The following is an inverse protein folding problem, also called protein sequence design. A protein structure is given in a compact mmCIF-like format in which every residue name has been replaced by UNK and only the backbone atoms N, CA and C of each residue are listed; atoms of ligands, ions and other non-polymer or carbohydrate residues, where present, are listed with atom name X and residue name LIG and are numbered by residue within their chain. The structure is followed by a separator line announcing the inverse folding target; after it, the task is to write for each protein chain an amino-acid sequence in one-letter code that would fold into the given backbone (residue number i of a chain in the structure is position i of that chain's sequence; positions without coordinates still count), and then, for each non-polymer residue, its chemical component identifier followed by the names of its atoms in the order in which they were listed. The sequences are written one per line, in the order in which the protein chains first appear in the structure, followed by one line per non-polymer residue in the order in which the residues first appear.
data_IF_382842453447
#
_entry.id   IF_382842453447
#
_cell.length_a   1.000
_cell.length_b   1.000
_cell.length_c   1.000
_cell.angle_alpha   90.00
_cell.angle_beta   90.00
_cell.angle_gamma   90.00
#
_symmetry.space_group_name_H-M   'P 1'
#
loop_
_entity.id
_entity.type
_entity.pdbx_description
1 polymer ?
#
# COMPACT_ATOMS: atom_id res chain seq x y z
N UNK A 1 -62.17 -30.94 -5.60
CA UNK A 1 -62.03 -31.21 -7.05
C UNK A 1 -60.67 -30.71 -7.54
N UNK A 2 -60.44 -31.90 -8.22
CA UNK A 2 -58.83 -31.74 -8.62
C UNK A 2 -58.43 -31.20 -9.61
N UNK A 3 -57.52 -29.93 -10.41
CA UNK A 3 -57.40 -29.62 -11.53
C UNK A 3 -55.36 -29.27 -11.82
N UNK A 4 -55.34 -30.52 -12.27
CA UNK A 4 -53.68 -30.25 -12.59
C UNK A 4 -53.27 -29.30 -13.29
N UNK A 5 -52.78 -28.41 -13.66
CA UNK A 5 -51.79 -27.57 -14.83
C UNK A 5 -50.15 -28.17 -14.52
N UNK A 6 -49.76 -28.84 -15.53
CA UNK A 6 -48.82 -29.03 -15.94
C UNK A 6 -47.84 -28.48 -16.26
N UNK A 7 -46.39 -28.69 -15.92
CA UNK A 7 -45.28 -28.66 -16.58
C UNK A 7 -44.57 -27.47 -17.63
N UNK A 8 -43.59 -26.88 -17.71
CA UNK A 8 -42.91 -26.56 -18.29
C UNK A 8 -41.74 -25.61 -18.51
N UNK A 9 -40.67 -26.48 -18.30
CA UNK A 9 -39.19 -26.25 -18.07
C UNK A 9 -38.85 -26.40 -19.46
N UNK A 10 -38.05 -25.19 -19.86
CA UNK A 10 -37.10 -25.04 -21.49
C UNK A 10 -35.35 -24.70 -20.37
N UNK A 11 -34.72 -25.63 -20.56
CA UNK A 11 -33.73 -25.18 -20.57
C UNK A 11 -33.02 -25.16 -21.98
N UNK A 12 -32.02 -24.20 -22.52
CA UNK A 12 -31.42 -23.94 -23.29
C UNK A 12 -30.06 -22.70 -23.64
N UNK A 13 -29.12 -24.00 -23.23
CA UNK A 13 -27.83 -23.25 -22.38
C UNK A 13 -26.87 -23.58 -23.63
N UNK A 14 -26.57 -23.26 -24.82
CA UNK A 14 -25.41 -24.44 -25.76
C UNK A 14 -24.86 -23.15 -26.69
N UNK A 15 -23.62 -23.23 -26.05
CA UNK A 15 -22.12 -22.55 -25.97
C UNK A 15 -21.75 -22.22 -28.17
N UNK A 16 -21.21 -21.21 -28.18
CA UNK A 16 -20.37 -20.55 -29.29
C UNK A 16 -19.25 -20.51 -28.92
N UNK A 17 -18.01 -20.82 -29.53
CA UNK A 17 -16.38 -21.02 -29.47
C UNK A 17 -15.93 -20.51 -30.84
N UNK A 18 -14.87 -19.72 -31.12
CA UNK A 18 -14.13 -19.17 -31.97
C UNK A 18 -14.96 -17.98 -33.02
N UNK A 19 -14.55 -17.00 -33.17
CA UNK A 19 -12.51 -16.53 -33.50
C UNK A 19 -12.46 -15.30 -34.57
N UNK A 20 -11.20 -14.58 -34.41
CA UNK A 20 -10.49 -14.47 -35.14
C UNK A 20 -10.90 -12.45 -35.38
N UNK A 21 -9.57 -12.09 -35.60
CA UNK A 21 -9.32 -10.75 -36.25
C UNK A 21 -9.92 -9.61 -36.57
N UNK A 22 -9.68 -8.37 -36.47
CA UNK A 22 -10.27 -7.27 -36.43
C UNK A 22 -9.89 -6.13 -36.57
N UNK A 23 -8.67 -5.57 -37.42
CA UNK A 23 -7.82 -4.53 -37.31
C UNK A 23 -9.16 -3.50 -37.21
N UNK A 24 -9.37 -2.14 -36.95
CA UNK A 24 -9.19 -0.84 -37.05
C UNK A 24 -8.37 0.18 -36.25
N UNK A 25 -7.83 0.38 -37.09
CA UNK A 25 -6.90 1.77 -37.53
C UNK A 25 -7.76 2.84 -37.30
N UNK A 26 -7.33 3.91 -37.59
CA UNK A 26 -7.90 5.52 -37.63
C UNK A 26 -9.00 6.33 -36.87
N UNK A 27 -8.99 7.02 -35.99
CA UNK A 27 -9.51 8.70 -36.03
C UNK A 27 -8.71 8.99 -35.38
N UNK A 28 -7.91 9.67 -36.35
CA UNK A 28 -6.88 11.03 -35.25
C UNK A 28 -8.22 11.96 -34.75
N UNK A 29 -7.81 12.07 -33.49
CA UNK A 29 -8.35 13.48 -33.02
C UNK A 29 -7.84 14.68 -32.67
N UNK A 30 -7.41 15.90 -32.63
CA UNK A 30 -6.76 16.34 -32.55
C UNK A 30 -6.56 17.26 -31.11
N UNK A 31 -5.01 17.49 -30.26
CA UNK A 31 -4.88 17.60 -29.34
C UNK A 31 -5.62 19.23 -29.15
N UNK A 32 -6.68 19.32 -28.50
CA UNK A 32 -7.01 20.88 -27.92
C UNK A 32 -6.98 20.65 -26.34
N UNK A 33 -5.53 21.47 -26.00
CA UNK A 33 -5.61 22.20 -24.55
C UNK A 33 -6.89 22.57 -23.80
N UNK A 34 -7.26 21.47 -22.96
CA UNK A 34 -8.02 22.60 -22.28
C UNK A 34 -7.62 23.22 -21.07
N UNK A 35 -7.60 25.13 -20.84
CA UNK A 35 -7.18 25.40 -20.07
C UNK A 35 -7.32 25.17 -18.07
N UNK A 36 -6.20 25.05 -17.43
CA UNK A 36 -7.04 24.99 -15.85
C UNK A 36 -7.40 26.25 -15.93
N UNK A 37 -8.47 26.36 -15.70
CA UNK A 37 -8.96 27.89 -15.01
C UNK A 37 -8.70 27.67 -13.17
N UNK A 38 -7.38 28.62 -12.64
CA UNK A 38 -7.39 28.78 -11.92
C UNK A 38 -8.46 29.22 -10.89
N UNK A 39 -8.91 29.09 -10.06
CA UNK A 39 -10.62 29.95 -9.62
C UNK A 39 -9.97 30.42 -8.10
N UNK A 40 -9.19 30.98 -8.21
CA UNK A 40 -8.96 31.65 -7.28
C UNK A 40 -10.22 32.89 -6.36
N UNK A 41 -10.89 32.57 -5.45
CA UNK A 41 -12.09 33.22 -4.91
C UNK A 41 -10.79 34.35 -3.71
N UNK A 42 -10.77 35.58 -4.06
CA UNK A 42 -10.43 36.41 -3.41
C UNK A 42 -12.12 37.49 -3.37
N UNK A 43 -12.75 37.05 -2.16
CA UNK A 43 -13.44 37.76 -1.59
C UNK A 43 -12.98 38.35 -0.37
N UNK A 44 -12.66 39.78 -0.24
CA UNK A 44 -12.43 40.77 0.58
C UNK A 44 -14.13 41.24 1.06
N UNK A 45 -14.24 40.68 2.22
CA UNK A 45 -15.32 41.55 2.67
C UNK A 45 -15.56 42.37 4.19
N UNK A 46 -14.88 43.36 4.24
CA UNK A 46 -14.53 43.91 5.30
C UNK A 46 -15.76 44.36 6.24
N UNK A 47 -16.53 44.61 6.94
CA UNK A 47 -17.58 45.22 7.72
C UNK A 47 -17.37 45.16 9.16
N UNK A 48 -18.08 46.21 9.56
CA UNK A 48 -17.30 47.09 10.67
C UNK A 48 -17.46 46.45 12.20
N UNK A 49 -16.56 47.20 12.98
CA UNK A 49 -16.88 47.23 14.20
C UNK A 49 -18.21 47.56 14.86
N UNK A 50 -19.12 47.30 15.31
CA UNK A 50 -20.18 47.68 16.53
C UNK A 50 -20.01 46.98 17.71
N UNK A 51 -19.88 47.83 18.51
CA UNK A 51 -19.96 47.87 20.04
C UNK A 51 -21.17 47.02 20.65
N UNK A 52 -21.10 46.37 21.52
CA UNK A 52 -22.13 46.28 22.71
C UNK A 52 -23.46 46.64 22.49
N UNK A 53 -24.05 45.76 23.56
CA UNK A 53 -24.58 45.77 24.81
C UNK A 53 -25.34 44.19 25.32
N UNK A 54 -25.25 43.55 25.86
CA UNK A 54 -26.21 42.95 27.06
C UNK A 54 -26.91 42.99 27.03
N UNK A 55 -28.72 42.22 27.18
CA UNK A 55 -29.51 41.94 28.13
C UNK A 55 -30.30 40.90 27.45
N UNK A 56 -30.29 40.67 28.58
CA UNK A 56 -30.94 38.59 28.21
C UNK A 56 -32.01 39.19 28.16
N UNK A 57 -33.23 37.72 27.60
CA UNK A 57 -34.65 37.32 28.04
C UNK A 57 -34.65 36.17 27.35
N UNK A 58 -35.47 35.14 28.53
CA UNK A 58 -36.18 33.50 28.83
C UNK A 58 -37.47 33.70 27.12
N UNK A 59 -36.60 32.32 26.49
CA UNK A 59 -38.04 32.06 25.99
C UNK A 59 -37.78 30.73 25.57
N UNK A 60 -38.17 29.91 26.05
CA UNK A 60 -38.74 28.33 25.85
C UNK A 60 -38.42 28.00 24.00
N UNK A 61 -37.88 27.86 23.25
CA UNK A 61 -37.70 27.47 21.89
C UNK A 61 -36.72 26.42 21.84
N UNK A 62 -37.31 24.92 21.49
CA UNK A 62 -36.32 23.87 20.94
C UNK A 62 -35.83 23.77 19.66
N UNK A 63 -34.70 24.71 19.98
CA UNK A 63 -33.59 25.07 18.48
C UNK A 63 -33.29 23.74 18.26
N UNK A 64 -33.31 23.01 17.71
CA UNK A 64 -32.40 21.90 17.47
C UNK A 64 -30.51 22.67 17.54
N UNK A 65 -29.92 22.55 17.96
CA UNK A 65 -28.37 23.06 18.04
C UNK A 65 -27.96 22.22 16.56
N UNK A 66 -27.99 22.78 15.80
CA UNK A 66 -27.09 22.45 14.56
C UNK A 66 -26.02 22.12 14.88
N UNK A 67 -25.63 20.51 14.39
CA UNK A 67 -24.40 19.78 15.18
C UNK A 67 -23.24 20.73 14.40
N UNK A 68 -22.71 21.40 15.64
CA UNK A 68 -21.26 22.01 15.25
C UNK A 68 -20.76 21.50 13.87
N UNK A 69 -20.76 22.35 13.09
CA UNK A 69 -19.89 21.48 12.32
C UNK A 69 -18.39 21.84 12.63
N UNK A 70 -17.99 21.43 12.84
CA UNK A 70 -16.09 21.35 13.67
C UNK A 70 -15.28 22.01 12.08
N UNK A 71 -15.48 23.08 12.59
CA UNK A 71 -14.58 24.23 11.64
C UNK A 71 -13.52 24.43 12.50
N UNK A 72 -12.98 23.65 13.01
CA UNK A 72 -11.59 24.03 13.95
C UNK A 72 -10.70 22.97 12.97
N UNK A 73 -10.10 23.74 11.56
CA UNK A 73 -9.31 23.00 11.12
C UNK A 73 -8.26 22.21 11.64
N UNK A 74 -8.11 20.82 12.38
CA UNK A 74 -7.26 19.73 12.70
C UNK A 74 -5.92 20.80 12.80
N UNK A 75 -5.12 20.61 13.43
CA UNK A 75 -3.90 21.27 13.57
C UNK A 75 -2.65 20.74 12.65
N UNK A 76 -2.17 20.89 11.64
CA UNK A 76 -1.38 20.08 10.81
C UNK A 76 -0.09 19.77 11.94
N UNK A 77 -0.11 18.63 12.14
CA UNK A 77 0.63 17.70 12.93
C UNK A 77 1.59 17.48 11.92
N UNK A 78 3.62 18.05 12.50
CA UNK A 78 3.95 17.96 11.86
C UNK A 78 4.54 16.90 11.26
N UNK A 79 5.04 16.55 10.02
CA UNK A 79 5.67 15.23 9.36
C UNK A 79 6.82 14.72 10.06
N UNK A 80 6.81 13.65 10.70
CA UNK A 80 8.02 13.14 11.52
C UNK A 80 9.38 13.55 10.09
N UNK A 81 10.35 13.53 10.81
CA UNK A 81 11.56 13.57 9.60
C UNK A 81 11.75 12.40 9.22
N UNK A 82 11.67 11.71 8.07
CA UNK A 82 12.36 10.87 7.39
C UNK A 82 13.93 10.71 7.58
N UNK A 83 14.38 9.92 8.74
CA UNK A 83 15.31 9.72 8.76
C UNK A 83 16.24 9.17 7.19
N UNK A 84 17.62 9.49 7.10
CA UNK A 84 17.89 9.12 5.34
C UNK A 84 18.50 7.47 5.34
N UNK A 85 18.53 6.97 4.61
CA UNK A 85 19.54 5.90 4.61
C UNK A 85 20.79 5.82 4.51
N UNK A 86 21.43 6.96 4.57
CA UNK A 86 22.60 7.33 4.41
C UNK A 86 23.54 7.52 5.73
N UNK A 87 22.67 7.57 7.15
CA UNK A 87 22.27 7.65 8.15
C UNK A 87 23.46 6.70 8.75
N UNK A 88 23.46 5.38 8.80
CA UNK A 88 24.18 4.55 9.24
C UNK A 88 25.80 4.43 8.48
N UNK A 89 25.88 5.15 7.82
CA UNK A 89 27.37 5.30 7.40
C UNK A 89 28.60 6.27 7.61
N UNK A 90 29.33 5.80 8.42
CA UNK A 90 30.01 6.75 9.44
C UNK A 90 31.03 7.70 8.19
N UNK A 91 31.33 8.83 8.85
CA UNK A 91 32.16 9.84 7.75
C UNK A 91 33.57 9.69 7.48
N UNK A 92 33.79 8.83 8.26
CA UNK A 92 35.59 8.06 8.27
C UNK A 92 36.06 6.74 7.49
N UNK A 93 34.52 6.61 6.86
CA UNK A 93 35.28 5.46 6.32
C UNK A 93 35.47 5.95 4.66
N UNK A 94 35.71 5.08 4.39
CA UNK A 94 36.96 5.39 2.95
C UNK A 94 36.07 5.19 1.53
N UNK A 95 35.93 5.88 0.60
CA UNK A 95 35.57 6.18 -0.76
C UNK A 95 36.15 4.55 -1.31
N UNK A 96 34.38 3.99 -1.59
CA UNK A 96 34.45 2.70 -2.22
C UNK A 96 35.80 2.17 -2.99
N UNK A 97 36.05 3.33 -4.25
CA UNK A 97 37.22 2.36 -5.05
C UNK A 97 38.68 3.14 -5.03
N UNK A 98 38.95 3.51 -3.49
CA UNK A 98 40.15 3.22 -2.63
C UNK A 98 39.85 2.34 -1.58
N UNK A 99 39.06 1.66 -1.30
CA UNK A 99 39.05 0.81 0.14
C UNK A 99 39.96 -0.50 -0.71
N UNK A 100 40.09 -0.92 -1.81
CA UNK A 100 40.91 -2.18 -1.87
C UNK A 100 42.47 -1.53 -2.38
N UNK A 101 42.89 -0.40 -2.22
CA UNK A 101 44.52 -0.11 -2.41
C UNK A 101 45.01 -0.05 -0.78
N UNK A 102 46.39 -0.88 -0.69
CA UNK A 102 46.78 -0.70 0.82
C UNK A 102 47.55 0.61 1.12
N UNK A 103 47.95 1.17 -0.35
CA UNK A 103 48.63 3.04 -0.44
C UNK A 103 47.44 3.39 0.42
N UNK A 104 46.60 3.22 0.50
CA UNK A 104 45.46 4.30 1.40
C UNK A 104 45.72 4.89 2.21
N UNK A 105 46.67 3.79 3.13
CA UNK A 105 46.41 3.67 5.04
C UNK A 105 47.70 4.42 5.24
N UNK A 106 48.55 4.39 4.46
CA UNK A 106 49.95 4.63 4.25
C UNK A 106 50.22 6.23 4.45
N UNK A 107 48.98 6.91 3.83
CA UNK A 107 49.35 8.66 3.12
C UNK A 107 49.11 9.13 4.62
N UNK A 108 49.40 10.98 4.09
CA UNK A 108 48.80 11.73 5.41
C UNK A 108 47.73 11.39 5.76
N UNK A 109 47.51 12.04 6.71
CA UNK A 109 45.94 12.30 7.76
C UNK A 109 45.92 13.36 6.41
N UNK A 110 45.72 14.70 6.04
CA UNK A 110 45.32 15.23 5.43
C UNK A 110 44.86 14.36 3.76
N UNK A 111 45.59 14.04 3.01
CA UNK A 111 45.17 12.79 1.96
C UNK A 111 43.99 11.54 2.12
N UNK A 112 44.34 11.20 3.80
CA UNK A 112 43.09 10.37 3.91
C UNK A 112 41.81 11.46 4.12
N UNK A 113 41.67 12.16 4.44
CA UNK A 113 40.39 12.79 4.92
C UNK A 113 40.11 13.46 3.90
N UNK A 114 40.92 13.68 2.00
CA UNK A 114 40.10 13.92 1.47
C UNK A 114 39.76 12.46 0.40
N UNK A 115 40.25 11.22 0.84
CA UNK A 115 39.18 9.89 0.59
C UNK A 115 38.73 9.34 1.50
N UNK A 116 38.07 10.07 2.28
CA UNK A 116 36.74 10.09 3.31
C UNK A 116 35.48 10.12 2.77
N UNK A 117 34.53 9.73 3.25
CA UNK A 117 33.11 9.56 3.09
C UNK A 117 32.44 11.07 4.08
N UNK A 118 33.65 12.03 4.31
CA UNK A 118 32.81 13.08 4.82
C UNK A 118 32.82 14.39 3.95
N UNK A 119 33.94 13.89 2.92
CA UNK A 119 34.31 14.95 1.59
C UNK A 119 33.86 14.25 0.48
N UNK A 120 32.69 13.10 0.77
CA UNK A 120 32.36 12.25 -0.72
C UNK A 120 31.12 13.16 -1.05
N UNK A 121 30.80 13.25 -2.61
CA UNK A 121 29.69 13.42 -3.07
C UNK A 121 28.51 12.70 -2.80
N UNK A 122 27.47 12.93 -2.79
CA UNK A 122 26.30 12.33 -2.52
C UNK A 122 26.12 10.67 -3.48
N UNK A 123 26.70 10.89 -4.75
CA UNK A 123 26.44 9.25 -5.52
C UNK A 123 27.41 8.77 -4.57
N UNK A 124 29.01 8.91 -4.45
CA UNK A 124 29.57 7.72 -4.06
C UNK A 124 29.07 7.59 -2.88
N UNK A 125 28.32 8.19 -1.69
CA UNK A 125 27.57 7.63 -0.60
C UNK A 125 26.80 6.42 -0.89
N UNK A 126 26.03 7.16 -2.14
CA UNK A 126 24.86 5.91 -2.56
C UNK A 126 25.90 4.32 -3.24
N UNK A 127 26.92 4.69 -4.18
CA UNK A 127 27.60 3.59 -4.58
C UNK A 127 28.11 2.71 -3.39
N UNK A 128 28.50 2.99 -2.27
CA UNK A 128 28.84 1.97 -1.27
C UNK A 128 27.25 1.77 -0.63
N UNK A 129 26.62 2.50 -0.51
CA UNK A 129 25.36 2.02 -0.12
C UNK A 129 24.78 0.83 -0.66
N UNK A 130 24.09 0.52 -2.08
CA UNK A 130 24.28 0.15 -2.54
C UNK A 130 24.76 -1.21 -3.17
N UNK A 131 26.21 -1.11 -2.53
CA UNK A 131 27.26 -2.37 -2.73
C UNK A 131 27.08 -3.21 -1.57
N UNK A 132 27.07 -2.48 -0.08
CA UNK A 132 26.00 -2.59 0.75
C UNK A 132 25.32 -3.88 0.82
N UNK A 133 23.86 -3.32 0.14
CA UNK A 133 22.75 -4.08 -0.03
C UNK A 133 22.81 -4.83 -0.62
N UNK A 134 23.98 -4.98 -2.02
CA UNK A 134 24.33 -6.43 -3.10
C UNK A 134 24.88 -7.42 -2.43
N UNK A 135 25.84 -7.01 -1.44
CA UNK A 135 26.56 -8.00 -0.67
C UNK A 135 25.83 -8.82 0.27
N UNK A 136 24.57 -8.27 0.17
CA UNK A 136 23.51 -9.50 1.52
C UNK A 136 22.79 -10.11 0.97
N UNK A 137 22.87 -9.72 -0.84
CA UNK A 137 21.84 -10.96 -1.63
C UNK A 137 22.27 -11.39 -2.37
N UNK A 138 23.78 -11.23 -2.91
CA UNK A 138 24.55 -11.73 -4.11
C UNK A 138 24.45 -12.98 -4.15
N UNK A 139 24.85 -13.95 -4.97
CA UNK A 139 25.31 -15.43 -4.61
C UNK A 139 26.93 -15.45 -4.24
N UNK A 140 27.45 -14.56 -5.54
CA UNK A 140 28.63 -14.71 -5.74
C UNK A 140 29.72 -13.36 -5.65
N UNK A 141 30.84 -13.04 -5.21
CA UNK A 141 31.12 -11.53 -5.54
C UNK A 141 30.92 -10.59 -6.72
N UNK A 142 31.25 -11.71 -8.08
CA UNK A 142 31.40 -11.45 -9.39
C UNK A 142 30.02 -11.02 -9.86
N UNK A 143 28.98 -11.48 -8.88
CA UNK A 143 27.16 -11.57 -9.56
C UNK A 143 26.71 -9.68 -9.54
N UNK A 144 26.85 -9.28 -10.62
CA UNK A 144 26.11 -8.24 -10.93
C UNK A 144 24.74 -7.92 -11.80
N UNK A 145 24.52 -9.17 -12.04
CA UNK A 145 23.26 -9.41 -13.15
C UNK A 145 22.40 -10.10 -13.25
N UNK A 146 22.35 -10.69 -11.57
CA UNK A 146 21.32 -11.21 -11.25
C UNK A 146 20.42 -10.30 -10.77
N UNK A 147 18.96 -11.78 -10.92
CA UNK A 147 17.66 -10.71 -10.47
C UNK A 147 17.71 -10.22 -9.00
N UNK A 148 18.17 -11.12 -8.21
CA UNK A 148 17.98 -10.69 -6.41
C UNK A 148 19.35 -8.95 -6.67
N UNK A 149 20.30 -9.08 -7.11
CA UNK A 149 21.09 -7.80 -7.33
C UNK A 149 20.36 -6.71 -7.85
N UNK A 150 19.38 -7.01 -9.34
CA UNK A 150 18.77 -6.22 -9.68
C UNK A 150 17.83 -5.51 -8.85
N UNK A 151 17.22 -6.21 -7.92
CA UNK A 151 16.08 -5.82 -6.47
C UNK A 151 17.10 -5.03 -5.68
N UNK A 152 18.15 -5.38 -5.47
CA UNK A 152 19.07 -4.52 -4.39
C UNK A 152 18.80 -3.52 -4.79
N UNK A 153 19.34 -2.98 -6.15
CA UNK A 153 20.15 -1.61 -6.96
C UNK A 153 18.40 -0.65 -7.31
N UNK A 154 17.60 -1.64 -7.49
CA UNK A 154 16.32 -0.58 -7.48
C UNK A 154 15.92 -0.48 -5.80
N UNK A 155 16.40 -0.92 -5.30
CA UNK A 155 15.42 -0.67 -3.98
C UNK A 155 16.23 0.56 -3.28
N UNK A 156 17.93 0.53 -3.09
CA UNK A 156 18.51 1.63 -3.09
C UNK A 156 18.41 3.04 -4.08
N UNK A 157 17.88 2.99 -5.37
CA UNK A 157 17.85 3.80 -5.74
C UNK A 157 15.94 4.37 -5.40
N UNK A 158 14.91 3.51 -5.06
CA UNK A 158 13.85 3.95 -4.37
C UNK A 158 13.94 4.99 -3.18
N UNK A 159 14.73 4.12 -2.20
CA UNK A 159 14.99 4.88 -0.98
C UNK A 159 15.32 6.29 -1.18
N UNK A 160 16.47 6.26 -2.27
CA UNK A 160 17.07 7.67 -2.34
C UNK A 160 15.91 9.12 -3.26
N UNK A 161 14.63 8.53 -3.79
CA UNK A 161 13.91 9.23 -4.30
C UNK A 161 12.90 8.97 -2.96
N UNK A 162 12.81 8.41 -2.30
CA UNK A 162 12.03 8.91 -1.23
C UNK A 162 12.48 10.24 -0.33
N UNK A 163 13.42 9.85 0.10
CA UNK A 163 14.25 11.11 0.20
C UNK A 163 14.31 12.32 -0.10
N UNK A 164 14.70 12.52 -1.95
CA UNK A 164 14.49 13.23 -2.41
C UNK A 164 13.00 14.10 -2.66
N UNK A 165 11.93 13.12 -2.63
CA UNK A 165 10.91 13.64 -2.65
C UNK A 165 9.90 13.89 -1.47
N UNK A 166 10.49 13.58 -0.51
CA UNK A 166 10.07 14.29 0.96
C UNK A 166 10.81 15.68 1.51
N UNK A 167 11.94 16.19 0.49
CA UNK A 167 12.59 17.51 0.62
C UNK A 167 11.74 18.67 -0.51
N UNK A 168 11.70 17.95 -1.24
CA UNK A 168 11.09 18.29 -2.53
C UNK A 168 9.65 17.74 -3.31
N UNK A 169 8.70 18.00 -2.39
CA UNK A 169 7.25 17.32 -2.83
C UNK A 169 6.79 17.49 -4.03
N UNK A 170 6.77 18.74 -4.92
CA UNK A 170 6.05 19.25 -5.85
C UNK A 170 6.96 18.63 -7.36
N UNK A 171 8.40 18.33 -7.20
CA UNK A 171 8.69 17.45 -8.10
C UNK A 171 7.61 15.89 -8.54
N UNK A 172 7.23 15.73 -10.35
CA UNK A 172 6.31 15.05 -10.79
C UNK A 172 7.20 14.14 -11.54
N UNK A 173 8.63 14.78 -11.89
CA UNK A 173 9.50 14.17 -12.82
C UNK A 173 10.18 12.76 -11.57
N UNK A 174 10.69 13.27 -11.22
CA UNK A 174 11.48 12.14 -9.85
C UNK A 174 10.25 11.09 -9.21
N UNK A 175 9.09 11.79 -8.94
CA UNK A 175 7.56 10.91 -8.45
C UNK A 175 7.70 9.61 -9.36
N UNK A 176 7.54 10.07 -10.87
CA UNK A 176 6.96 9.13 -12.11
C UNK A 176 8.76 8.28 -12.27
N UNK A 177 9.60 8.64 -11.66
CA UNK A 177 10.81 7.39 -12.17
C UNK A 177 10.63 6.73 -10.65
N UNK A 178 10.61 7.79 -9.69
CA UNK A 178 10.26 6.25 -8.48
C UNK A 178 9.18 5.21 -8.58
N UNK A 179 7.79 5.87 -9.17
CA UNK A 179 7.36 4.93 -9.61
C UNK A 179 7.43 3.22 -9.98
N UNK A 180 8.35 4.30 -11.14
CA UNK A 180 8.52 3.33 -12.24
C UNK A 180 9.05 2.12 -11.47
N UNK A 181 10.46 2.83 -11.03
CA UNK A 181 11.32 2.34 -10.76
C UNK A 181 10.62 0.54 -9.41
N UNK A 182 9.50 1.35 -8.67
CA UNK A 182 8.77 0.33 -7.41
C UNK A 182 8.02 -0.81 -8.92
N UNK A 183 7.16 -0.21 -9.81
CA UNK A 183 6.80 -1.45 -10.73
C UNK A 183 7.92 -2.34 -11.23
N UNK A 184 8.93 -1.83 -11.89
CA UNK A 184 10.25 -2.71 -12.21
C UNK A 184 10.34 -3.81 -10.94
N UNK A 185 10.35 -3.30 -10.47
CA UNK A 185 11.11 -4.12 -8.43
C UNK A 185 9.58 -5.14 -8.71
N UNK A 186 8.77 -4.83 -8.65
CA UNK A 186 7.75 -6.02 -8.48
C UNK A 186 7.59 -7.14 -9.74
N UNK A 187 7.93 -6.48 -10.78
CA UNK A 187 8.65 -7.22 -11.87
C UNK A 187 9.36 -8.45 -11.60
N UNK A 188 10.37 -7.42 -11.02
CA UNK A 188 11.79 -8.70 -11.15
C UNK A 188 11.14 -9.91 -9.32
N UNK A 189 10.65 -9.23 -8.36
CA UNK A 189 10.19 -10.08 -7.14
C UNK A 189 9.04 -11.11 -7.97
N UNK A 190 7.73 -11.21 -8.78
CA UNK A 190 7.24 -11.85 -9.80
C UNK A 190 8.02 -12.61 -10.08
N UNK A 191 8.78 -12.21 -11.14
CA UNK A 191 9.85 -13.49 -11.69
C UNK A 191 10.95 -14.46 -10.94
N UNK A 192 11.14 -13.80 -9.64
CA UNK A 192 11.93 -14.26 -9.11
C UNK A 192 10.94 -15.31 -8.01
N UNK A 193 9.81 -15.08 -7.40
CA UNK A 193 8.81 -15.89 -7.01
C UNK A 193 8.80 -17.58 -8.20
N UNK A 194 8.18 -16.90 -9.25
CA UNK A 194 8.17 -17.82 -10.27
C UNK A 194 8.95 -18.78 -10.35
N UNK A 195 10.19 -18.34 -10.42
CA UNK A 195 11.70 -19.26 -10.57
C UNK A 195 12.10 -20.21 -9.33
N UNK A 196 12.92 -19.65 -8.55
CA UNK A 196 12.70 -19.86 -7.68
C UNK A 196 12.59 -19.05 -6.11
N UNK A 197 11.71 -19.75 -5.37
CA UNK A 197 10.99 -19.56 -4.51
C UNK A 197 12.05 -19.61 -2.88
N UNK A 198 13.22 -20.00 -2.92
CA UNK A 198 14.03 -20.00 -1.62
C UNK A 198 14.28 -18.50 -1.83
N UNK A 199 15.25 -18.04 -2.75
CA UNK A 199 15.63 -17.30 -2.44
C UNK A 199 15.17 -15.70 -2.93
N UNK A 200 13.61 -15.72 -3.41
CA UNK A 200 12.62 -15.18 -3.28
C UNK A 200 12.68 -14.24 -1.51
N UNK A 201 12.27 -15.43 -0.95
CA UNK A 201 12.07 -15.43 0.59
C UNK A 201 13.20 -14.89 1.17
N UNK A 202 14.78 -14.77 0.82
CA UNK A 202 15.23 -14.31 1.56
C UNK A 202 15.93 -13.08 1.51
N UNK A 203 15.72 -12.96 -0.59
CA UNK A 203 15.80 -11.35 -0.45
C UNK A 203 14.76 -10.32 -0.04
N UNK A 204 13.19 -11.07 0.26
CA UNK A 204 12.21 -10.16 0.72
C UNK A 204 12.98 -10.08 2.14
N UNK A 205 13.25 -10.87 3.00
CA UNK A 205 13.53 -10.71 4.32
C UNK A 205 15.06 -9.65 4.44
N UNK A 206 15.96 -9.61 3.73
CA UNK A 206 17.15 -9.26 3.93
C UNK A 206 16.82 -7.92 3.53
N UNK A 207 15.93 -7.20 2.52
CA UNK A 207 15.66 -6.34 2.06
C UNK A 207 14.57 -5.18 2.87
N UNK A 208 13.93 -6.27 3.81
CA UNK A 208 12.36 -6.14 4.22
C UNK A 208 11.50 -5.50 3.45
N UNK A 209 11.41 -6.08 2.41
CA UNK A 209 10.29 -6.00 1.29
C UNK A 209 9.08 -7.15 1.86
N UNK A 210 7.81 -6.68 1.57
CA UNK A 210 6.65 -7.21 1.66
C UNK A 210 6.12 -7.04 0.53
N UNK A 211 5.69 -8.42 -0.01
CA UNK A 211 5.36 -8.70 -1.23
C UNK A 211 4.06 -9.01 -1.51
N UNK A 212 3.01 -7.89 -2.30
CA UNK A 212 1.47 -8.16 -2.04
C UNK A 212 1.06 -8.61 -3.74
N UNK A 213 0.03 -9.40 -3.84
CA UNK A 213 -0.64 -9.53 -5.07
C UNK A 213 -1.39 -8.41 -5.67
N UNK A 214 -1.39 -7.83 -7.07
CA UNK A 214 -2.07 -7.20 -7.36
C UNK A 214 -3.52 -7.53 -7.33
N UNK A 215 -4.07 -6.81 -7.14
CA UNK A 215 -5.87 -6.70 -7.07
C UNK A 215 -6.19 -7.09 -8.29
N UNK A 216 -7.11 -8.00 -8.48
CA UNK A 216 -7.97 -8.92 -10.18
C UNK A 216 -8.07 -7.25 -10.86
N UNK A 217 -9.03 -6.26 -10.33
CA UNK A 217 -9.77 -5.30 -11.33
C UNK A 217 -9.05 -4.04 -10.28
N UNK A 218 -8.87 -3.27 -11.27
CA UNK A 218 -8.88 -1.76 -10.58
C UNK A 218 -10.01 -0.82 -10.54
N UNK A 219 -10.76 -1.13 -9.39
CA UNK A 219 -12.12 -0.48 -10.34
C UNK A 219 -11.81 0.86 -9.08
N UNK A 220 -12.67 2.35 -9.05
CA UNK A 220 -12.69 3.32 -8.88
C UNK A 220 -13.70 3.23 -7.57
N UNK A 221 -12.97 2.99 -6.43
CA UNK A 221 -14.28 3.48 -5.45
C UNK A 221 -14.84 4.64 -5.29
N UNK A 222 -16.13 4.67 -5.95
CA UNK A 222 -17.13 6.31 -5.19
C UNK A 222 -17.36 6.28 -4.07
N UNK A 223 -17.96 7.48 -3.71
CA UNK A 223 -18.37 7.80 -2.00
C UNK A 223 -19.79 6.83 -2.42
N UNK A 224 -20.34 6.69 -3.16
CA UNK A 224 -22.07 5.42 -3.11
C UNK A 224 -21.78 4.11 -2.81
N UNK A 225 -20.02 3.58 -3.60
CA UNK A 225 -20.15 2.58 -3.79
C UNK A 225 -19.44 1.91 -2.58
N UNK A 226 -18.46 3.04 -1.80
CA UNK A 226 -18.18 2.49 -0.21
C UNK A 226 -18.98 2.46 0.63
N UNK A 227 -20.39 3.71 0.60
CA UNK A 227 -21.13 3.82 1.69
C UNK A 227 -22.35 2.07 1.43
N UNK A 228 -22.50 2.06 0.41
CA UNK A 228 -23.40 0.64 -0.10
C UNK A 228 -22.55 -0.67 0.55
N UNK A 229 -21.09 -0.99 0.19
CA UNK A 229 -19.96 -1.75 0.20
C UNK A 229 -20.58 -1.55 2.29
N UNK A 230 -19.71 -1.08 2.58
CA UNK A 230 -19.86 -0.74 4.23
C UNK A 230 -21.28 -1.27 5.10
N UNK A 231 -22.34 -0.85 4.42
CA UNK A 231 -23.94 -1.26 5.21
C UNK A 231 -23.98 -2.43 4.55
N UNK A 232 -23.57 -3.27 3.47
CA UNK A 232 -23.78 -4.44 3.24
C UNK A 232 -22.92 -5.54 4.01
N UNK A 233 -21.59 -4.73 4.67
CA UNK A 233 -20.57 -5.93 5.21
C UNK A 233 -21.65 -5.92 6.64
N UNK A 234 -22.17 -4.32 7.30
CA UNK A 234 -22.76 -4.20 8.70
C UNK A 234 -24.14 -5.69 8.46
N UNK A 235 -24.28 -5.32 7.48
CA UNK A 235 -25.95 -6.28 7.16
C UNK A 235 -25.91 -7.49 7.26
N UNK A 236 -24.73 -7.99 7.29
CA UNK A 236 -23.69 -9.17 6.56
C UNK A 236 -23.54 -10.14 8.10
N UNK A 237 -22.82 -9.03 8.69
CA UNK A 237 -22.15 -9.44 10.51
C UNK A 237 -23.69 -9.44 11.28
N UNK A 238 -24.64 -8.62 11.19
CA UNK A 238 -25.50 -9.36 12.07
C UNK A 238 -26.47 -10.32 11.09
N UNK A 239 -26.77 -10.72 10.35
CA UNK A 239 -27.32 -11.79 9.97
C UNK A 239 -26.63 -12.89 10.34
N UNK A 240 -25.35 -12.89 10.44
CA UNK A 240 -24.35 -13.96 10.89
C UNK A 240 -24.32 -13.91 12.57
N UNK A 241 -24.55 -13.36 12.67
CA UNK A 241 -24.33 -13.23 14.46
C UNK A 241 -26.00 -13.67 14.74
N UNK A 242 -27.10 -13.59 14.52
CA UNK A 242 -28.56 -14.06 14.70
C UNK A 242 -28.53 -14.87 14.17
N UNK A 243 -27.82 -15.95 13.18
CA UNK A 243 -27.90 -17.29 12.52
C UNK A 243 -26.62 -18.03 13.95
N UNK A 244 -26.08 -17.68 14.20
CA UNK A 244 -25.05 -18.14 15.70
C UNK A 244 -25.47 -18.59 16.93
N UNK A 245 -26.54 -17.02 17.17
CA UNK A 245 -27.84 -16.98 18.15
C UNK A 245 -28.89 -18.27 18.15
N UNK A 246 -29.61 -18.18 16.99
CA UNK A 246 -30.54 -19.40 16.36
C UNK A 246 -29.68 -20.79 17.18
N UNK A 247 -28.41 -20.97 15.94
CA UNK A 247 -28.23 -22.02 16.16
C UNK A 247 -27.56 -22.44 17.56
N UNK A 248 -27.19 -21.62 18.55
CA UNK A 248 -26.84 -21.47 19.68
C UNK A 248 -28.01 -21.81 20.44
N UNK A 249 -29.60 -21.76 20.35
CA UNK A 249 -30.24 -21.64 20.87
C UNK A 249 -31.11 -23.45 20.83
N UNK A 250 -30.60 -23.49 19.48
CA UNK A 250 -31.04 -25.02 18.71
C UNK A 250 -30.40 -26.18 19.42
N UNK A 251 -28.84 -26.08 19.72
CA UNK A 251 -28.39 -26.74 20.68
C UNK A 251 -28.67 -26.90 21.81
N UNK A 252 -28.83 -25.68 22.71
CA UNK A 252 -29.11 -25.63 24.03
C UNK A 252 -30.45 -26.33 23.61
N UNK A 253 -31.46 -26.35 23.00
CA UNK A 253 -32.77 -26.98 22.91
C UNK A 253 -33.40 -28.15 22.74
N UNK A 254 -32.12 -28.84 22.24
CA UNK A 254 -31.46 -30.68 21.72
C UNK A 254 -31.33 -31.34 23.19
N UNK A 255 -32.44 -32.33 23.55
CA UNK A 255 -31.86 -32.76 24.48
C UNK A 255 -30.29 -33.62 24.53
N UNK A 256 -30.23 -33.45 26.18
CA UNK A 256 -28.99 -33.98 26.31
C UNK A 256 -29.00 -35.25 26.98
N UNK A 257 -29.78 -36.43 25.91
CA UNK A 257 -30.16 -37.95 26.25
C UNK A 257 -30.43 -38.78 25.02
N UNK A 258 -28.99 -39.36 24.90
CA UNK A 258 -28.67 -40.10 23.96
C UNK A 258 -26.99 -40.55 24.24
N UNK A 259 -26.08 -40.03 24.99
CA UNK A 259 -24.88 -40.27 24.59
C UNK A 259 -24.55 -41.06 25.80
N UNK A 260 -25.44 -41.52 27.20
CA UNK A 260 -24.94 -42.27 28.15
C UNK A 260 -25.29 -43.74 27.84
N UNK A 261 -26.11 -44.34 26.76
CA UNK A 261 -26.13 -45.67 26.33
C UNK A 261 -25.27 -46.25 25.75
N UNK A 262 -23.66 -45.57 25.68
CA UNK A 262 -22.67 -46.02 24.92
C UNK A 262 -21.50 -46.37 25.74
N UNK A 263 -21.53 -45.95 27.18
CA UNK A 263 -20.44 -46.39 28.25
C UNK A 263 -20.85 -47.79 29.04
N UNK A 264 -22.08 -48.06 29.08
CA UNK A 264 -22.55 -49.46 30.04
C UNK A 264 -22.16 -50.71 29.16
N UNK A 265 -21.90 -50.25 27.64
CA UNK A 265 -21.77 -51.95 27.11
C UNK A 265 -20.24 -52.33 27.01
N UNK A 266 -19.61 -51.37 27.48
CA UNK A 266 -18.23 -52.30 27.71
C UNK A 266 -17.42 -52.54 29.03
N UNK A 267 -18.73 -53.20 30.30
CA UNK A 267 -18.27 -53.54 31.45
C UNK A 267 -18.75 -55.08 31.66
N UNK A 268 -19.15 -56.13 30.78
CA UNK A 268 -19.87 -56.85 30.89
C UNK A 268 -19.45 -57.99 30.05
N UNK A 269 -18.82 -59.04 30.17
CA UNK A 269 -18.40 -60.56 30.23
C UNK A 269 -16.18 -60.40 30.59
N UNK A 270 -16.35 -61.29 30.99
CA UNK A 270 -15.70 -62.44 31.28
C UNK A 270 -15.73 -63.52 30.29
#
# INVERSE_FOLDING_TARGET
MLANISLRTTHKWASAILGEHGFLSRLKGHCAALPLKHREYNSGITRPLHSSNEAGLSGTGCFAIQPVRNYARALRKKKPVMESQLSDLPPTMLKMEYAAVPLAQTADDLVMRLLTLELASHSEKLKLKTEQLIAKVQRDDADHSSTEVRVAILTSKIRNYQEHLHKHPKDKANKRWMLMAIDRRKKLLKHLRATRYDTFEHVCQQLGITYTFPPEYYRHATRRWVAKKALCIKVFKEVQKQKLEQRKKIIQTLPTGHVELAQTASTGTK
#
